data_IF_045821892193
#
_entry.id   IF_045821892193
#
_cell.length_a   1.000
_cell.length_b   1.000
_cell.length_c   1.000
_cell.angle_alpha   90.00
_cell.angle_beta   90.00
_cell.angle_gamma   90.00
#
_symmetry.space_group_name_H-M   'P 1'
#
loop_
_entity.id
_entity.type
_entity.pdbx_description
1 polymer ?
#
# COMPACT_ATOMS: atom_id res chain seq x y z
N UNK A 1 -11.97 -7.89 -10.31
CA UNK A 1 -12.78 -7.03 -9.30
C UNK A 1 -12.14 -6.87 -8.16
N UNK A 2 -11.96 -5.23 -7.34
CA UNK A 2 -11.77 -5.68 -6.21
C UNK A 2 -12.41 -5.93 -5.42
N UNK A 3 -12.51 -6.46 -4.17
CA UNK A 3 -12.83 -7.06 -2.97
C UNK A 3 -14.27 -6.31 -2.13
N UNK A 4 -13.82 -5.14 -2.40
CA UNK A 4 -14.61 -3.74 -1.73
C UNK A 4 -13.63 -2.58 -2.70
N UNK A 5 -15.38 -1.54 -2.54
CA UNK A 5 -14.72 -0.50 -3.27
C UNK A 5 -15.90 1.38 -3.03
N UNK A 6 -15.50 2.08 -3.21
CA UNK A 6 -16.07 3.21 -2.90
C UNK A 6 -16.67 3.88 -4.59
N UNK A 7 -17.80 4.73 -4.55
CA UNK A 7 -18.59 4.60 -5.40
C UNK A 7 -18.41 6.05 -5.84
N UNK A 8 -18.15 6.65 -6.83
CA UNK A 8 -17.75 7.88 -7.50
C UNK A 8 -19.08 8.05 -8.30
N UNK A 9 -20.11 9.10 -8.67
CA UNK A 9 -21.03 9.12 -9.89
C UNK A 9 -19.92 9.84 -10.88
N UNK A 10 -19.49 9.10 -11.98
CA UNK A 10 -19.09 9.69 -13.07
C UNK A 10 -19.87 8.93 -14.55
N UNK A 11 -20.67 9.77 -15.05
CA UNK A 11 -21.48 9.45 -16.14
C UNK A 11 -20.65 9.14 -17.76
N UNK A 12 -19.03 9.03 -17.74
CA UNK A 12 -18.60 9.21 -18.25
C UNK A 12 -17.82 7.35 -18.00
N UNK A 13 -17.79 7.18 -16.85
CA UNK A 13 -17.43 5.83 -16.33
C UNK A 13 -18.27 4.53 -16.44
N UNK A 14 -19.32 5.52 -15.72
CA UNK A 14 -20.38 4.38 -15.53
C UNK A 14 -20.02 4.14 -13.67
N UNK A 15 -20.69 2.81 -13.59
CA UNK A 15 -20.53 2.00 -12.55
C UNK A 15 -18.91 1.31 -11.69
N UNK A 16 -18.00 1.86 -13.05
CA UNK A 16 -16.63 1.42 -12.96
C UNK A 16 -15.83 1.70 -11.58
N UNK A 17 -15.59 0.96 -10.54
CA UNK A 17 -14.72 1.53 -9.47
C UNK A 17 -13.41 2.57 -10.23
N UNK A 18 -12.97 3.33 -9.71
CA UNK A 18 -11.82 4.44 -9.84
C UNK A 18 -10.53 3.77 -9.49
N UNK A 19 -10.48 2.43 -9.00
CA UNK A 19 -9.15 2.08 -8.28
C UNK A 19 -9.40 0.52 -8.47
N UNK A 20 -8.22 0.10 -8.03
CA UNK A 20 -7.75 -1.60 -8.65
C UNK A 20 -8.04 -1.98 -7.07
N UNK A 21 -8.03 -3.75 -7.07
CA UNK A 21 -7.45 -4.29 -6.15
C UNK A 21 -6.82 -3.91 -4.47
N UNK A 22 -6.08 -3.24 -4.67
CA UNK A 22 -5.20 -2.76 -3.54
C UNK A 22 -6.01 -2.04 -2.54
N UNK A 23 -6.69 -1.01 -3.10
CA UNK A 23 -7.36 0.19 -2.38
C UNK A 23 -8.52 -0.67 -1.99
N UNK A 24 -9.21 -1.66 -2.57
CA UNK A 24 -10.05 -2.75 -2.33
C UNK A 24 -10.05 -3.57 -1.22
N UNK A 25 -8.98 -3.99 -1.08
CA UNK A 25 -8.58 -4.53 0.17
C UNK A 25 -8.13 -3.70 1.42
N UNK A 26 -7.78 -2.60 0.89
CA UNK A 26 -7.79 -1.46 2.11
C UNK A 26 -8.85 -0.96 2.30
N UNK A 27 -10.21 -1.04 1.93
CA UNK A 27 -11.58 -0.72 2.16
C UNK A 27 -11.64 -1.67 2.86
N UNK A 28 -11.67 -2.98 2.96
CA UNK A 28 -12.30 -4.22 3.85
C UNK A 28 -11.45 -4.25 5.23
N UNK A 29 -10.28 -3.37 4.89
CA UNK A 29 -9.82 -3.40 6.27
C UNK A 29 -9.98 -2.29 7.12
N UNK A 30 -10.14 -1.23 6.51
CA UNK A 30 -10.95 -0.31 7.17
C UNK A 30 -12.43 -0.56 7.75
N UNK A 31 -12.84 -1.16 6.84
CA UNK A 31 -14.34 -1.39 7.07
C UNK A 31 -14.38 -2.46 8.83
N UNK A 32 -13.87 -3.42 8.79
CA UNK A 32 -13.43 -4.43 9.53
C UNK A 32 -12.80 -4.41 10.97
N UNK A 33 -12.08 -3.23 10.86
CA UNK A 33 -11.06 -2.72 11.58
C UNK A 33 -9.89 -3.73 11.77
N UNK A 34 -9.58 -4.35 10.80
CA UNK A 34 -8.62 -5.45 11.20
C UNK A 34 -7.27 -4.92 11.96
N UNK A 35 -6.75 -6.17 12.54
CA UNK A 35 -5.13 -6.01 13.44
C UNK A 35 -4.31 -5.32 12.71
N UNK A 36 -3.65 -5.81 11.61
CA UNK A 36 -2.87 -5.68 10.19
C UNK A 36 -3.06 -5.42 8.70
N UNK A 37 -2.77 -4.65 8.05
CA UNK A 37 -3.41 -4.99 6.36
C UNK A 37 -1.25 -4.91 5.84
N UNK A 38 -1.44 -5.79 5.46
CA UNK A 38 0.01 -6.29 5.08
C UNK A 38 -0.23 -6.69 3.66
N UNK A 39 0.44 -6.04 2.38
CA UNK A 39 0.43 -6.60 1.36
C UNK A 39 1.66 -7.12 0.27
N UNK A 40 1.48 -8.59 0.28
CA UNK A 40 2.33 -9.49 -0.21
C UNK A 40 2.73 -9.10 -1.53
N UNK A 41 4.40 -8.60 -1.99
CA UNK A 41 4.21 -8.24 -3.38
C UNK A 41 5.89 -9.38 -3.78
N UNK A 42 6.07 -9.39 -4.99
CA UNK A 42 7.64 -9.36 -5.08
C UNK A 42 8.80 -8.54 -5.16
N UNK A 43 8.72 -8.13 -4.32
CA UNK A 43 9.39 -6.69 -4.30
C UNK A 43 9.18 -6.45 -2.43
N UNK A 44 10.88 -6.02 -2.16
CA UNK A 44 11.15 -5.71 -0.91
C UNK A 44 10.56 -4.75 -0.19
N UNK A 45 9.81 -4.14 -0.90
CA UNK A 45 9.05 -3.00 -0.29
C UNK A 45 9.35 -1.74 -1.15
N UNK A 46 9.36 -0.15 -1.04
CA UNK A 46 9.79 0.71 -1.34
C UNK A 46 11.41 1.24 -1.85
N UNK A 47 11.52 1.65 -2.86
CA UNK A 47 12.45 2.96 -2.99
C UNK A 47 12.67 3.56 -3.30
N UNK A 48 13.82 4.76 -2.88
CA UNK A 48 13.69 6.17 -4.19
C UNK A 48 14.00 5.98 -5.17
N UNK A 49 14.17 4.92 -5.88
CA UNK A 49 13.95 4.54 -7.44
C UNK A 49 13.79 3.35 -7.47
N UNK A 50 13.84 2.42 -8.98
CA UNK A 50 13.33 1.61 -9.36
C UNK A 50 15.04 1.04 -9.24
N UNK A 51 15.30 0.29 -8.04
CA UNK A 51 16.64 -0.54 -8.14
C UNK A 51 17.38 -1.00 -9.23
N UNK A 52 16.23 -1.69 -10.49
CA UNK A 52 16.70 -2.55 -11.50
C UNK A 52 17.27 -1.23 -12.25
N UNK A 53 16.81 -0.28 -12.63
CA UNK A 53 17.41 0.86 -13.14
C UNK A 53 18.48 2.03 -12.68
N UNK A 54 18.52 2.09 -11.41
CA UNK A 54 19.13 3.04 -10.38
C UNK A 54 19.60 1.97 -9.76
N UNK A 55 20.94 2.50 -9.64
CA UNK A 55 22.18 1.58 -8.55
C UNK A 55 22.02 2.08 -7.17
N UNK A 56 21.72 3.62 -7.37
CA UNK A 56 21.52 4.84 -6.20
C UNK A 56 20.82 4.51 -5.47
N UNK A 57 19.44 3.53 -5.68
CA UNK A 57 18.14 3.40 -5.58
C UNK A 57 18.61 3.21 -3.56
N UNK A 58 18.03 3.69 -2.99
CA UNK A 58 17.86 3.33 -1.23
C UNK A 58 16.45 2.48 -1.02
N UNK A 59 16.55 1.71 -0.16
CA UNK A 59 15.78 1.08 0.25
C UNK A 59 15.22 1.91 1.81
N UNK A 60 13.79 2.00 1.72
CA UNK A 60 12.83 3.10 2.92
C UNK A 60 12.22 1.69 3.49
N UNK A 61 12.32 2.05 5.11
CA UNK A 61 12.08 0.79 5.86
C UNK A 61 10.16 1.71 6.22
N UNK A 62 10.47 2.89 6.29
CA UNK A 62 9.44 3.55 6.80
C UNK A 62 9.13 4.70 6.23
N UNK A 63 7.69 5.24 6.05
CA UNK A 63 7.74 6.66 5.22
C UNK A 63 6.47 7.25 5.70
N UNK A 64 5.66 8.13 5.67
CA UNK A 64 4.85 8.63 6.01
C UNK A 64 3.81 9.14 4.51
N UNK A 65 2.77 9.14 4.33
CA UNK A 65 1.76 8.95 3.23
C UNK A 65 2.29 10.77 2.58
N UNK A 66 2.03 11.61 3.35
CA UNK A 66 2.67 13.20 2.70
C UNK A 66 4.25 12.75 2.52
N UNK A 67 5.29 12.24 3.22
CA UNK A 67 6.88 12.55 2.50
C UNK A 67 6.19 11.33 1.35
N UNK A 68 5.76 10.27 0.75
CA UNK A 68 5.92 9.46 -0.39
C UNK A 68 5.04 10.30 -1.37
N UNK A 69 4.06 11.56 -0.86
CA UNK A 69 3.54 11.70 -2.01
C UNK A 69 4.43 12.88 -2.65
N UNK A 70 4.89 13.68 -1.32
CA UNK A 70 6.01 14.72 -1.86
C UNK A 70 7.71 13.90 -2.64
N UNK A 71 7.56 13.47 -2.69
CA UNK A 71 8.32 12.32 -3.48
C UNK A 71 8.36 11.81 -4.62
N UNK A 72 6.76 11.95 -5.25
CA UNK A 72 6.22 11.64 -6.32
C UNK A 72 6.79 10.38 -7.22
N UNK A 73 6.79 9.30 -7.09
CA UNK A 73 7.63 8.19 -7.47
C UNK A 73 6.40 7.38 -8.79
N UNK A 74 7.35 7.20 -9.53
CA UNK A 74 6.40 6.70 -10.64
C UNK A 74 5.85 5.34 -10.12
N UNK A 75 6.69 4.75 -9.09
CA UNK A 75 6.05 3.45 -8.82
C UNK A 75 6.28 3.17 -7.03
N UNK A 76 4.99 3.14 -6.93
CA UNK A 76 4.69 3.39 -4.88
C UNK A 76 4.57 1.66 -4.47
N UNK A 77 4.96 0.78 -5.56
CA UNK A 77 4.50 -0.49 -4.89
C UNK A 77 3.14 -1.17 -4.95
N UNK A 78 2.42 0.23 -3.93
CA UNK A 78 0.46 -0.30 -4.10
C UNK A 78 0.07 1.19 -4.95
N UNK A 79 -0.64 0.58 -5.04
CA UNK A 79 -1.80 1.73 -5.74
C UNK A 79 -1.98 3.37 -5.28
N UNK A 80 -1.43 4.44 -5.90
CA UNK A 80 -1.90 5.52 -5.00
C UNK A 80 -2.71 5.78 -4.52
N UNK A 81 -4.58 5.18 -5.26
CA UNK A 81 -5.34 5.61 -4.26
C UNK A 81 -5.87 5.08 -2.90
N UNK A 82 -4.83 3.79 -2.79
CA UNK A 82 -4.41 3.59 -0.81
C UNK A 82 -3.85 4.68 -0.75
N UNK A 83 -2.88 5.87 -0.82
CA UNK A 83 -2.68 6.59 -0.01
C UNK A 83 -3.44 7.57 -0.11
N UNK A 84 -4.40 7.93 -0.81
CA UNK A 84 -5.51 9.05 -0.21
C UNK A 84 -6.34 8.86 0.11
N UNK A 85 -6.69 7.40 -0.06
CA UNK A 85 -7.66 6.82 1.10
C UNK A 85 -7.74 6.80 2.45
N UNK A 86 -6.26 6.73 2.58
CA UNK A 86 -5.51 6.23 3.97
C UNK A 86 -5.51 8.10 4.96
N UNK A 87 -5.12 8.76 4.34
CA UNK A 87 -5.42 10.28 4.42
C UNK A 87 -6.65 10.27 5.35
N UNK A 88 -7.98 9.96 4.91
CA UNK A 88 -9.17 10.35 5.90
C UNK A 88 -9.61 9.10 6.88
N UNK A 89 -8.47 8.23 6.80
CA UNK A 89 -9.07 6.62 7.49
C UNK A 89 -9.04 6.84 8.88
N UNK A 90 -9.66 5.92 9.48
CA UNK A 90 -10.04 6.18 11.18
C UNK A 90 -9.59 5.38 11.66
N UNK A 91 -9.72 4.06 11.40
CA UNK A 91 -9.44 3.03 11.83
C UNK A 91 -7.98 2.12 11.31
N UNK A 92 -7.59 2.09 9.79
CA UNK A 92 -6.40 1.37 9.10
C UNK A 92 -5.76 3.01 8.53
N UNK A 93 -4.28 3.58 9.95
CA UNK A 93 -4.02 4.04 9.31
C UNK A 93 -2.20 3.69 9.39
N UNK A 94 -2.20 2.46 8.80
CA UNK A 94 -1.01 2.00 8.28
C UNK A 94 -0.99 0.97 7.83
N UNK A 95 -0.23 0.63 6.66
CA UNK A 95 -0.06 -0.85 5.72
C UNK A 95 1.39 -0.91 5.88
N UNK A 96 1.54 -2.25 5.86
CA UNK A 96 3.00 -3.02 5.64
C UNK A 96 3.10 -3.56 3.95
N UNK A 97 3.92 -3.34 3.51
CA UNK A 97 4.46 -3.72 2.40
C UNK A 97 5.67 -5.03 2.33
N UNK A 98 5.39 -6.49 2.13
CA UNK A 98 6.92 -7.30 2.33
C UNK A 98 6.48 -8.01 0.98
N UNK A 99 8.01 -8.57 0.73
CA UNK A 99 8.46 -9.08 -0.15
C UNK A 99 8.16 -11.10 0.24
N UNK A 100 7.03 -11.02 -0.05
CA UNK A 100 6.35 -12.73 -0.26
C UNK A 100 7.21 -13.73 -0.46
N UNK A 101 8.28 -13.75 -1.38
CA UNK A 101 9.12 -14.57 -2.14
C UNK A 101 10.16 -15.28 -0.60
N UNK A 102 10.41 -14.26 -0.09
CA UNK A 102 11.38 -14.42 0.99
C UNK A 102 10.95 -15.31 2.20
N UNK A 103 11.17 -16.40 2.54
CA UNK A 103 11.32 -17.22 3.66
C UNK A 103 10.82 -16.54 4.59
N UNK A 104 9.86 -17.05 5.68
CA UNK A 104 9.82 -16.39 6.94
C UNK A 104 8.93 -14.97 6.88
N UNK A 105 9.11 -13.88 5.77
CA UNK A 105 8.89 -12.59 6.12
C UNK A 105 7.04 -12.69 6.01
N UNK A 106 6.05 -13.42 5.48
CA UNK A 106 4.77 -13.56 5.65
C UNK A 106 4.50 -13.75 7.51
N UNK A 107 5.29 -14.65 8.19
CA UNK A 107 4.91 -14.73 9.68
C UNK A 107 5.79 -14.12 10.18
N UNK A 108 6.66 -13.20 9.97
CA UNK A 108 7.83 -12.14 10.72
C UNK A 108 6.70 -10.66 10.75
N UNK A 109 5.72 -10.50 9.68
CA UNK A 109 5.21 -9.57 9.64
C UNK A 109 3.88 -9.83 10.56
N UNK A 110 3.25 -10.94 9.97
CA UNK A 110 1.55 -11.22 11.23
C UNK A 110 2.25 -11.15 13.00
N UNK A 111 3.22 -11.33 12.90
CA UNK A 111 4.00 -11.32 14.60
C UNK A 111 3.84 -10.03 14.69
N UNK A 112 3.82 -8.85 14.10
CA UNK A 112 4.21 -7.40 14.31
C UNK A 112 5.97 -6.74 13.89
N UNK A 113 6.78 -8.07 13.54
CA UNK A 113 7.88 -7.37 13.32
C UNK A 113 7.83 -6.14 12.21
N UNK A 114 8.58 -5.25 11.98
CA UNK A 114 8.81 -4.25 10.73
C UNK A 114 9.39 -4.80 9.52
N UNK A 115 8.64 -5.61 9.19
CA UNK A 115 9.41 -6.53 7.51
C UNK A 115 9.09 -5.61 6.39
N UNK A 116 10.13 -5.14 5.73
CA UNK A 116 9.31 -4.53 3.88
C UNK A 116 9.30 -3.30 4.85
N UNK A 117 8.49 -2.37 3.96
CA UNK A 117 7.90 -1.19 4.33
C UNK A 117 7.00 -0.96 4.98
N UNK A 118 6.93 0.32 5.98
CA UNK A 118 5.79 0.62 6.56
C UNK A 118 5.13 1.52 6.49
N UNK A 119 4.16 2.04 5.69
CA UNK A 119 3.33 3.28 4.83
C UNK A 119 2.62 3.35 5.90
N UNK A 120 2.61 4.80 7.08
CA UNK A 120 1.97 5.58 7.81
C UNK A 120 1.18 6.82 7.32
N UNK A 121 -0.08 6.95 7.50
CA UNK A 121 -0.83 8.45 7.06
C UNK A 121 -0.30 9.79 8.58
#
# INVERSE_FOLDING_TARGET
MPPYSYWQPNPEIGRIPPHRTDTGCYLVSEVFGTRSMIYVKDEDGLYTADPKKDRNAKFIPRITVEELDAMDLDDVVVERTVLQVMKNAKHRRSIQVINGLKKGNLTRALNGEPVGTVITA
#
